data_IF_782048707572
#
_entry.id   IF_782048707572
#
_cell.length_a   1.000
_cell.length_b   1.000
_cell.length_c   1.000
_cell.angle_alpha   90.00
_cell.angle_beta   90.00
_cell.angle_gamma   90.00
#
_symmetry.space_group_name_H-M   'P 1'
#
loop_
_entity.id
_entity.type
_entity.pdbx_description
1 polymer ?
#
# COMPACT_ATOMS: atom_id res chain seq x y z
N UNK A 1 -42.95 -25.38 15.93
CA UNK A 1 -41.56 -24.93 16.34
C UNK A 1 -41.87 -23.63 17.06
N UNK A 2 -41.39 -24.02 18.32
CA UNK A 2 -41.63 -22.80 19.42
C UNK A 2 -40.77 -21.60 19.03
N UNK A 3 -41.62 -20.19 19.25
CA UNK A 3 -40.57 -19.14 19.35
C UNK A 3 -39.36 -18.72 20.15
N UNK A 4 -39.75 -19.75 21.28
CA UNK A 4 -38.85 -19.92 22.60
C UNK A 4 -37.45 -20.52 22.08
N UNK A 5 -37.10 -21.49 21.24
CA UNK A 5 -36.48 -22.10 20.58
C UNK A 5 -35.37 -21.47 19.64
N UNK A 6 -36.23 -20.66 18.93
CA UNK A 6 -35.35 -19.09 18.08
C UNK A 6 -34.91 -18.38 19.33
N UNK A 7 -35.23 -17.63 20.43
CA UNK A 7 -34.41 -16.95 20.73
C UNK A 7 -33.71 -17.51 21.93
N UNK A 8 -33.48 -18.53 21.98
CA UNK A 8 -32.22 -19.69 22.80
C UNK A 8 -31.19 -19.63 21.35
N UNK A 9 -31.14 -20.27 20.34
CA UNK A 9 -30.09 -20.22 19.40
C UNK A 9 -29.87 -18.86 18.96
N UNK A 10 -30.52 -18.00 19.33
CA UNK A 10 -30.16 -16.61 18.91
C UNK A 10 -28.99 -15.54 19.87
N UNK A 11 -29.37 -16.07 21.32
CA UNK A 11 -28.68 -15.97 22.45
C UNK A 11 -27.10 -16.45 22.74
N UNK A 12 -27.56 -18.04 22.34
CA UNK A 12 -25.95 -18.79 21.92
C UNK A 12 -25.33 -17.95 20.93
N UNK A 13 -25.63 -17.97 19.81
CA UNK A 13 -24.68 -17.33 18.95
C UNK A 13 -24.39 -15.87 19.12
N UNK A 14 -24.99 -15.05 19.88
CA UNK A 14 -24.57 -13.48 20.65
C UNK A 14 -23.66 -13.86 21.45
N UNK A 15 -23.58 -15.01 22.37
CA UNK A 15 -22.28 -15.10 23.33
C UNK A 15 -21.11 -15.60 22.74
N UNK A 16 -21.40 -16.98 21.57
CA UNK A 16 -20.30 -17.26 21.20
C UNK A 16 -19.56 -16.09 20.71
N UNK A 17 -20.07 -15.46 19.57
CA UNK A 17 -19.83 -13.87 19.50
C UNK A 17 -19.12 -13.12 19.75
N UNK A 18 -19.58 -12.77 21.19
CA UNK A 18 -18.91 -11.91 22.37
C UNK A 18 -17.87 -12.87 22.85
N UNK A 19 -17.49 -13.59 22.77
CA UNK A 19 -16.22 -14.23 23.26
C UNK A 19 -15.32 -14.39 22.46
N UNK A 20 -15.64 -14.96 20.74
CA UNK A 20 -14.81 -14.47 19.72
C UNK A 20 -13.93 -13.29 19.74
N UNK A 21 -14.81 -12.36 19.77
CA UNK A 21 -14.71 -10.95 19.91
C UNK A 21 -13.63 -10.71 21.16
N UNK A 22 -14.39 -10.94 22.15
CA UNK A 22 -13.10 -10.41 23.53
C UNK A 22 -11.66 -11.46 23.51
N UNK A 23 -11.71 -12.38 22.78
CA UNK A 23 -10.42 -13.37 22.65
C UNK A 23 -9.72 -12.28 21.65
N UNK A 24 -10.17 -11.76 20.19
CA UNK A 24 -9.84 -11.01 19.62
C UNK A 24 -9.16 -9.92 20.09
N UNK A 25 -10.01 -8.77 21.20
CA UNK A 25 -9.61 -7.74 21.49
C UNK A 25 -8.74 -7.63 22.43
N UNK A 26 -8.56 -8.92 23.41
CA UNK A 26 -7.64 -8.59 24.70
C UNK A 26 -6.45 -8.19 24.01
N UNK A 27 -6.01 -9.06 23.28
CA UNK A 27 -4.31 -8.61 22.46
C UNK A 27 -4.38 -7.68 21.95
N UNK A 28 -5.22 -6.24 21.00
CA UNK A 28 -5.07 -5.74 20.90
C UNK A 28 -4.92 -4.51 22.17
N UNK A 29 -3.63 -3.27 21.40
CA UNK A 29 -3.24 -2.28 21.88
C UNK A 29 -4.28 -1.71 21.79
N UNK A 30 -4.92 -0.35 23.09
CA UNK A 30 -5.38 0.80 23.27
C UNK A 30 -5.57 1.83 22.02
N UNK A 31 -3.60 1.63 21.11
CA UNK A 31 -4.09 2.15 19.83
C UNK A 31 -4.82 1.51 18.68
N UNK A 32 -4.75 0.39 18.54
CA UNK A 32 -5.58 -0.41 17.45
C UNK A 32 -6.46 -0.42 17.22
N UNK A 33 -7.39 -0.33 18.73
CA UNK A 33 -9.11 -0.06 18.96
C UNK A 33 -9.09 0.98 18.14
N UNK A 34 -8.43 2.42 19.08
CA UNK A 34 -8.94 3.70 18.45
C UNK A 34 -8.74 3.92 16.77
N UNK A 35 -7.40 2.82 16.62
CA UNK A 35 -7.17 3.43 15.48
C UNK A 35 -7.95 2.62 14.24
N UNK A 36 -8.88 1.44 14.45
CA UNK A 36 -9.70 0.94 14.01
C UNK A 36 -10.75 1.53 13.89
N UNK A 37 -11.47 2.49 14.69
CA UNK A 37 -12.62 2.91 15.11
C UNK A 37 -12.57 3.99 14.32
N UNK A 38 -11.29 5.03 14.21
CA UNK A 38 -11.17 5.98 13.83
C UNK A 38 -11.01 6.05 12.15
N UNK A 39 -10.21 5.19 11.91
CA UNK A 39 -10.09 4.68 10.05
C UNK A 39 -12.14 4.19 9.51
N UNK A 40 -12.14 3.59 10.73
CA UNK A 40 -13.67 3.38 9.48
C UNK A 40 -14.76 4.31 9.58
N UNK A 41 -14.66 5.70 10.69
CA UNK A 41 -15.28 6.68 10.53
C UNK A 41 -14.84 7.52 10.08
N UNK A 42 -13.33 7.71 9.65
CA UNK A 42 -12.89 9.01 9.40
C UNK A 42 -12.49 8.16 7.81
N UNK A 43 -13.43 9.73 6.55
CA UNK A 43 -13.41 8.99 5.23
C UNK A 43 -13.03 10.40 4.78
N UNK A 44 -11.84 11.12 4.49
CA UNK A 44 -11.26 11.98 3.95
C UNK A 44 -11.81 11.93 2.50
N UNK A 45 -12.02 13.16 2.09
CA UNK A 45 -11.62 13.27 0.35
C UNK A 45 -10.86 13.71 -0.13
N UNK A 46 -10.61 12.73 -1.35
CA UNK A 46 -9.32 13.11 -1.94
C UNK A 46 -8.80 14.34 -2.17
N UNK A 47 -7.73 15.15 -2.10
CA UNK A 47 -7.15 16.25 -2.14
C UNK A 47 -6.65 16.33 -3.56
N UNK A 48 -6.98 16.97 -4.89
CA UNK A 48 -6.80 17.26 -5.90
C UNK A 48 -6.34 18.61 -6.53
N UNK A 49 -5.48 19.37 -5.54
CA UNK A 49 -4.75 20.15 -5.59
C UNK A 49 -4.20 20.15 -6.39
N UNK A 50 -2.91 21.17 -7.18
CA UNK A 50 -2.17 20.83 -7.89
C UNK A 50 -0.95 20.21 -7.27
N UNK A 51 -0.12 19.73 -8.06
CA UNK A 51 1.27 18.43 -7.08
C UNK A 51 2.20 19.88 -7.10
N UNK A 52 3.25 19.50 -5.50
CA UNK A 52 4.29 20.33 -5.61
C UNK A 52 5.14 19.48 -6.18
N UNK A 53 5.97 21.04 -7.20
CA UNK A 53 6.98 20.47 -7.81
C UNK A 53 7.52 19.40 -7.28
N UNK A 54 8.70 18.78 -8.36
CA UNK A 54 9.49 17.39 -8.59
C UNK A 54 10.57 18.47 -7.81
N UNK A 55 11.32 17.26 -7.00
CA UNK A 55 12.59 17.81 -6.64
C UNK A 55 13.96 17.42 -7.85
N UNK A 56 14.99 18.14 -7.87
CA UNK A 56 16.03 18.05 -8.28
C UNK A 56 16.89 16.99 -8.15
N UNK A 57 17.21 15.99 -8.92
CA UNK A 57 17.53 14.81 -8.40
C UNK A 57 19.26 15.19 -8.16
N UNK A 58 19.95 14.43 -7.26
CA UNK A 58 21.35 14.71 -6.89
C UNK A 58 21.85 13.13 -6.91
N UNK A 59 23.27 13.19 -7.43
CA UNK A 59 23.51 11.91 -7.18
C UNK A 59 22.76 10.84 -8.48
N UNK A 60 23.27 9.60 -8.35
CA UNK A 60 22.90 8.42 -9.19
C UNK A 60 21.86 7.29 -8.58
N UNK A 61 20.98 7.46 -8.88
CA UNK A 61 19.98 6.66 -8.49
C UNK A 61 20.71 4.80 -8.15
N UNK A 62 20.42 4.32 -7.51
CA UNK A 62 20.63 2.88 -7.25
C UNK A 62 19.92 1.98 -7.39
N UNK A 63 19.38 1.06 -8.28
CA UNK A 63 18.70 0.04 -8.91
C UNK A 63 18.16 -0.83 -7.51
N UNK A 64 16.62 -0.07 -6.99
CA UNK A 64 16.62 -1.13 -5.92
C UNK A 64 16.77 -3.06 -6.42
N UNK A 65 15.98 -3.75 -5.67
CA UNK A 65 15.94 -5.10 -5.92
C UNK A 65 15.20 -5.45 -6.86
N UNK A 66 15.22 -6.50 -7.73
CA UNK A 66 14.46 -6.36 -8.73
C UNK A 66 13.15 -7.35 -8.66
N UNK A 67 12.34 -6.89 -8.87
CA UNK A 67 10.79 -7.90 -8.63
C UNK A 67 10.95 -9.12 -9.72
N UNK A 68 10.20 -9.77 -9.31
CA UNK A 68 9.80 -10.92 -10.52
C UNK A 68 8.84 -10.50 -11.68
N UNK A 69 9.05 -10.37 -12.77
CA UNK A 69 8.09 -10.22 -13.78
C UNK A 69 6.66 -10.96 -13.67
N UNK A 70 6.00 -10.06 -13.26
CA UNK A 70 4.19 -10.47 -13.51
C UNK A 70 3.48 -10.38 -14.76
N UNK A 71 4.17 -9.25 -15.42
CA UNK A 71 3.56 -8.70 -16.69
C UNK A 71 3.99 -9.70 -18.21
N UNK A 72 3.24 -10.74 -18.62
CA UNK A 72 3.16 -11.75 -19.52
C UNK A 72 2.48 -11.38 -21.06
N UNK A 73 1.94 -10.28 -20.63
CA UNK A 73 1.34 -9.66 -21.86
C UNK A 73 1.08 -8.30 -21.70
N UNK A 74 0.19 -7.23 -21.96
CA UNK A 74 0.06 -6.01 -21.72
C UNK A 74 -1.35 -5.64 -20.70
N UNK A 75 -2.24 -6.50 -20.76
CA UNK A 75 -3.15 -7.10 -19.97
C UNK A 75 -3.11 -7.97 -18.99
N UNK A 76 -2.14 -9.03 -19.24
CA UNK A 76 -2.05 -9.59 -18.52
C UNK A 76 -1.14 -10.43 -17.23
N UNK A 77 -1.53 -10.57 -16.33
CA UNK A 77 -0.73 -10.77 -14.89
C UNK A 77 -0.59 -12.19 -14.87
N UNK A 78 0.58 -12.56 -14.12
CA UNK A 78 0.51 -13.75 -13.32
C UNK A 78 0.95 -13.05 -11.57
N UNK A 79 0.06 -13.56 -10.64
CA UNK A 79 0.63 -13.06 -9.37
C UNK A 79 -0.29 -14.11 -8.87
N UNK A 80 1.14 -14.97 -7.11
CA UNK A 80 0.52 -16.16 -6.46
C UNK A 80 0.32 -17.36 -7.22
N UNK A 81 0.62 -17.56 -8.30
CA UNK A 81 0.90 -18.53 -9.23
C UNK A 81 -0.12 -18.74 -10.05
N UNK A 82 -1.36 -17.48 -10.35
CA UNK A 82 -2.74 -17.53 -11.18
C UNK A 82 -2.64 -16.25 -12.26
N UNK A 83 -2.49 -16.51 -13.05
CA UNK A 83 -3.19 -16.04 -14.72
C UNK A 83 -4.12 -15.25 -15.02
N UNK A 84 -4.38 -14.16 -14.44
CA UNK A 84 -5.62 -13.33 -15.11
C UNK A 84 -5.15 -11.99 -15.83
N UNK A 85 -6.44 -12.02 -16.90
CA UNK A 85 -6.13 -10.24 -17.22
C UNK A 85 -7.23 -9.73 -17.00
N UNK A 86 -6.83 -7.98 -16.92
CA UNK A 86 -7.35 -7.15 -16.66
C UNK A 86 -7.78 -6.49 -17.68
N UNK A 87 -9.17 -6.96 -18.08
CA UNK A 87 -9.52 -6.08 -19.72
C UNK A 87 -10.17 -4.84 -19.83
N UNK A 88 -10.53 -4.88 -18.56
CA UNK A 88 -11.98 -3.73 -18.23
C UNK A 88 -11.91 -2.90 -16.85
N UNK A 89 -12.33 -1.82 -16.82
CA UNK A 89 -12.50 -1.19 -15.43
C UNK A 89 -13.24 -2.05 -14.50
N UNK A 90 -13.92 -2.92 -14.53
CA UNK A 90 -14.40 -3.78 -13.25
C UNK A 90 -13.32 -4.65 -13.27
N UNK A 91 -12.41 -5.22 -13.94
CA UNK A 91 -11.04 -6.10 -13.64
C UNK A 91 -10.47 -5.79 -12.20
N UNK A 92 -10.16 -4.40 -11.82
CA UNK A 92 -9.32 -3.73 -10.81
C UNK A 92 -9.83 -4.28 -9.60
N UNK A 93 -11.47 -4.36 -9.51
CA UNK A 93 -12.57 -4.49 -8.01
C UNK A 93 -12.68 -5.59 -8.56
N UNK A 94 -12.74 -6.43 -8.94
CA UNK A 94 -14.01 -7.92 -9.43
C UNK A 94 -13.96 -8.82 -8.22
N UNK A 95 -15.21 -8.64 -7.44
CA UNK A 95 -15.43 -9.19 -6.50
C UNK A 95 -15.42 -10.75 -6.57
N UNK A 96 -15.34 -11.35 -7.48
CA UNK A 96 -14.86 -12.63 -7.80
C UNK A 96 -13.91 -13.31 -7.87
N UNK A 97 -12.67 -12.51 -7.44
CA UNK A 97 -11.22 -12.25 -7.60
C UNK A 97 -10.78 -11.87 -6.26
N UNK A 98 -9.44 -12.97 -5.93
CA UNK A 98 -9.27 -13.36 -4.49
C UNK A 98 -8.43 -11.61 -4.04
N UNK A 99 -9.07 -11.33 -2.99
CA UNK A 99 -8.82 -9.88 -2.63
C UNK A 99 -6.62 -9.50 -2.66
N UNK A 100 -6.12 -10.40 -2.28
CA UNK A 100 -4.47 -10.69 -2.77
C UNK A 100 -3.97 -10.63 -3.41
N UNK A 101 -4.99 -11.06 -4.74
CA UNK A 101 -4.76 -10.97 -6.01
C UNK A 101 -4.75 -9.78 -6.81
N UNK A 102 -6.17 -9.07 -6.37
CA UNK A 102 -6.21 -7.65 -6.62
C UNK A 102 -5.56 -6.50 -6.24
N UNK A 103 -4.37 -6.95 -4.83
CA UNK A 103 -3.99 -5.93 -4.42
C UNK A 103 -2.26 -6.18 -5.09
N UNK A 104 -2.03 -7.36 -5.40
CA UNK A 104 -0.56 -7.30 -6.56
C UNK A 104 -1.04 -6.57 -7.82
N UNK A 105 -2.09 -6.67 -8.32
CA UNK A 105 -2.33 -6.13 -9.45
C UNK A 105 -2.25 -4.80 -8.93
N UNK A 106 -2.82 -3.84 -8.09
CA UNK A 106 -2.51 -2.81 -7.52
C UNK A 106 -1.08 -2.02 -7.18
N UNK A 107 -0.16 -3.34 -7.21
CA UNK A 107 1.39 -2.32 -6.89
C UNK A 107 1.82 -1.91 -7.83
N UNK A 108 2.24 -2.49 -8.79
CA UNK A 108 3.35 -2.24 -9.69
C UNK A 108 4.33 -2.21 -9.86
N UNK A 109 4.28 -3.63 -9.14
CA UNK A 109 5.93 -4.24 -9.00
C UNK A 109 6.25 -4.89 -10.73
N UNK A 110 5.58 -4.96 -11.01
CA UNK A 110 6.44 -4.96 -12.68
C UNK A 110 7.16 -3.79 -13.40
N UNK A 111 6.39 -2.77 -12.64
CA UNK A 111 7.60 -1.51 -13.31
C UNK A 111 9.49 -1.45 -12.97
N UNK A 112 9.48 -2.56 -11.97
CA UNK A 112 10.59 -2.39 -11.42
C UNK A 112 11.16 -4.07 -10.76
N UNK A 113 10.44 -5.02 -11.78
CA UNK A 113 10.78 -6.09 -12.44
C UNK A 113 11.94 -6.60 -13.17
N UNK A 114 12.42 -7.54 -13.18
CA UNK A 114 13.35 -7.90 -14.57
C UNK A 114 12.94 -7.61 -15.79
N UNK A 115 13.74 -7.84 -16.98
CA UNK A 115 13.17 -6.82 -18.04
C UNK A 115 12.41 -5.64 -18.29
N UNK A 116 12.05 -5.07 -17.41
CA UNK A 116 11.10 -3.76 -17.35
C UNK A 116 11.10 -3.26 -18.66
N UNK A 117 12.35 -2.82 -18.83
CA UNK A 117 12.79 -1.85 -20.08
C UNK A 117 11.94 -2.15 -21.17
N UNK A 118 11.85 -3.50 -21.77
CA UNK A 118 11.39 -4.15 -23.01
C UNK A 118 9.78 -4.19 -22.78
N UNK A 119 9.03 -3.58 -21.48
CA UNK A 119 7.51 -3.87 -21.41
C UNK A 119 7.06 -2.53 -20.69
N UNK A 120 8.07 -1.03 -21.22
CA UNK A 120 8.10 0.46 -20.90
C UNK A 120 6.75 0.96 -21.70
N UNK A 121 6.64 0.17 -23.00
CA UNK A 121 5.08 0.83 -23.00
C UNK A 121 4.38 0.41 -22.64
N UNK A 122 4.02 -0.79 -22.37
CA UNK A 122 2.87 -1.68 -21.68
C UNK A 122 2.58 -0.91 -20.25
N UNK A 123 3.53 -0.46 -19.75
CA UNK A 123 3.43 0.24 -18.18
C UNK A 123 3.27 1.37 -18.47
N UNK A 124 3.67 2.28 -18.89
CA UNK A 124 2.93 3.81 -19.37
C UNK A 124 1.47 3.61 -19.84
N UNK A 125 1.18 2.87 -20.36
CA UNK A 125 -0.64 2.76 -20.77
C UNK A 125 -0.78 1.63 -19.28
N UNK A 126 -0.46 1.02 -18.82
CA UNK A 126 -0.86 0.63 -17.04
C UNK A 126 -1.21 1.95 -16.31
N UNK A 127 -0.13 3.20 -16.22
CA UNK A 127 -0.69 3.86 -15.51
C UNK A 127 -1.16 4.49 -15.69
N UNK A 128 -1.74 5.20 -17.33
CA UNK A 128 -2.64 6.02 -17.63
C UNK A 128 -4.06 5.40 -17.34
N UNK A 129 -4.33 4.40 -17.81
CA UNK A 129 -5.35 3.75 -17.91
C UNK A 129 -5.73 3.20 -16.02
N UNK A 130 -4.83 2.82 -14.81
CA UNK A 130 -5.15 3.20 -13.65
C UNK A 130 -5.97 4.42 -13.35
N UNK A 131 -5.05 5.56 -13.89
CA UNK A 131 -5.92 6.68 -13.05
C UNK A 131 -7.21 7.17 -14.10
N UNK A 132 -6.96 6.71 -15.31
CA UNK A 132 -8.66 6.80 -15.67
C UNK A 132 -10.02 5.55 -14.92
N UNK A 133 -9.52 4.71 -14.36
CA UNK A 133 -10.28 3.88 -14.32
C UNK A 133 -10.38 3.54 -12.87
N UNK A 134 -9.63 4.07 -12.02
CA UNK A 134 -9.56 4.28 -10.82
C UNK A 134 -9.62 5.48 -9.88
N UNK A 135 -10.92 5.79 -9.89
CA UNK A 135 -11.47 6.81 -9.59
C UNK A 135 -10.64 7.25 -7.82
N UNK A 136 -10.38 9.06 -7.40
CA UNK A 136 -9.80 9.35 -6.21
C UNK A 136 -10.59 8.48 -4.62
N UNK A 137 -9.41 7.28 -4.30
CA UNK A 137 -10.31 7.16 -3.26
C UNK A 137 -11.21 6.00 -3.11
N UNK A 138 -11.65 5.40 -3.99
CA UNK A 138 -12.64 4.46 -4.08
C UNK A 138 -11.67 3.11 -4.87
N UNK A 139 -11.86 2.25 -3.83
CA UNK A 139 -11.80 0.55 -4.73
C UNK A 139 -10.82 0.09 -3.69
N UNK A 140 -9.79 -1.17 -4.25
CA UNK A 140 -9.40 -1.55 -3.65
C UNK A 140 -7.58 -0.74 -3.60
N UNK A 141 -7.50 0.00 -4.98
CA UNK A 141 -6.42 0.10 -5.35
C UNK A 141 -6.05 1.74 -4.49
N UNK A 142 -6.97 2.31 -3.86
CA UNK A 142 -6.76 3.67 -2.81
C UNK A 142 -6.86 2.67 -1.49
N UNK A 143 -6.88 1.56 -0.91
CA UNK A 143 -6.88 1.42 0.14
C UNK A 143 -5.32 1.32 0.65
N UNK A 144 -4.55 1.81 1.97
CA UNK A 144 -3.23 2.36 2.27
C UNK A 144 -2.14 1.44 1.91
N UNK A 145 -1.67 0.30 2.20
CA UNK A 145 -1.27 -0.86 1.95
C UNK A 145 -0.84 -0.72 -0.20
N UNK A 146 -1.89 -1.28 -0.77
CA UNK A 146 -1.63 -1.29 -2.10
C UNK A 146 -1.31 0.27 -2.58
N UNK A 147 -1.82 1.28 -1.69
CA UNK A 147 -1.48 2.64 -2.51
C UNK A 147 0.20 3.11 -1.92
N UNK A 148 0.86 2.54 -0.58
CA UNK A 148 2.14 2.53 -0.61
C UNK A 148 2.96 1.73 -1.39
N UNK A 149 2.64 0.76 -2.30
CA UNK A 149 3.18 -0.14 -3.10
C UNK A 149 3.52 0.77 -4.00
N UNK A 150 2.57 0.79 -4.59
CA UNK A 150 2.40 1.70 -6.03
C UNK A 150 3.08 2.62 -5.62
N UNK A 151 2.93 3.59 -4.89
CA UNK A 151 3.61 5.27 -4.96
C UNK A 151 5.16 5.09 -4.40
N UNK A 152 5.53 3.65 -3.82
CA UNK A 152 6.61 3.44 -3.76
C UNK A 152 7.27 3.43 -5.26
N UNK A 153 7.02 2.18 -6.01
CA UNK A 153 7.48 1.44 -7.59
C UNK A 153 6.98 2.71 -8.38
N UNK A 154 5.99 3.65 -7.98
CA UNK A 154 6.02 4.94 -9.52
C UNK A 154 7.38 5.62 -9.46
N UNK A 155 7.70 5.67 -8.45
CA UNK A 155 8.76 6.96 -7.94
C UNK A 155 9.85 6.05 -8.34
N UNK A 156 10.31 4.98 -7.40
CA UNK A 156 11.65 4.45 -8.12
C UNK A 156 11.53 4.27 -9.78
N UNK A 157 10.76 3.88 -10.03
CA UNK A 157 10.65 3.47 -11.61
C UNK A 157 11.07 4.58 -12.37
N UNK A 158 10.52 6.21 -11.62
CA UNK A 158 10.67 7.39 -12.79
C UNK A 158 12.44 7.90 -12.49
N UNK A 159 12.33 7.12 -11.13
CA UNK A 159 14.15 7.42 -10.70
C UNK A 159 15.22 6.65 -11.63
N UNK A 160 14.22 5.44 -11.80
CA UNK A 160 15.17 4.50 -13.20
C UNK A 160 15.18 5.03 -14.55
N UNK A 161 14.71 6.19 -14.78
CA UNK A 161 14.56 6.74 -15.86
C UNK A 161 12.86 6.36 -16.51
N UNK A 162 12.19 5.75 -16.01
CA UNK A 162 10.47 5.85 -16.40
C UNK A 162 10.07 7.41 -16.21
N UNK A 163 9.08 7.63 -17.39
CA UNK A 163 8.51 8.82 -17.74
C UNK A 163 7.07 8.73 -16.81
N UNK A 164 6.93 9.78 -16.12
CA UNK A 164 5.51 9.70 -15.72
C UNK A 164 4.64 11.08 -16.25
N UNK A 165 3.84 10.91 -16.67
CA UNK A 165 2.94 12.45 -17.66
C UNK A 165 2.96 12.94 -16.48
N UNK A 166 2.39 14.31 -16.76
CA UNK A 166 1.93 15.71 -15.75
C UNK A 166 0.53 14.95 -14.62
N UNK A 167 -0.02 14.34 -15.77
CA UNK A 167 -1.52 13.81 -15.05
C UNK A 167 -0.61 12.34 -14.41
N UNK A 168 0.30 11.74 -14.50
CA UNK A 168 0.61 10.40 -13.70
C UNK A 168 1.40 11.49 -11.90
N UNK A 169 1.93 12.35 -12.70
CA UNK A 169 2.81 13.09 -11.40
C UNK A 169 1.44 13.88 -10.30
N UNK A 170 0.26 14.33 -10.96
CA UNK A 170 -0.89 14.65 -10.21
C UNK A 170 -1.39 13.19 -9.64
N UNK A 171 -1.70 12.05 -10.14
CA UNK A 171 -2.29 11.20 -9.40
C UNK A 171 -1.56 10.74 -8.53
N UNK A 172 -0.21 10.76 -8.52
CA UNK A 172 0.77 10.52 -7.81
C UNK A 172 0.56 11.44 -6.19
N UNK A 173 0.66 12.74 -6.58
CA UNK A 173 0.58 13.13 -5.47
C UNK A 173 -0.93 13.18 -4.91
N UNK A 174 -1.92 13.23 -5.16
CA UNK A 174 -2.96 12.40 -5.06
C UNK A 174 -3.23 11.42 -4.06
N UNK A 175 -2.47 10.50 -4.16
CA UNK A 175 -2.68 9.05 -3.86
C UNK A 175 -1.70 9.29 -2.45
N UNK A 176 -0.65 10.17 -2.44
CA UNK A 176 -0.05 10.83 -1.02
C UNK A 176 -1.01 11.46 -0.38
N UNK A 177 -1.34 11.96 -0.37
CA UNK A 177 -2.26 13.04 0.10
C UNK A 177 -3.22 12.33 1.09
N UNK A 178 -3.70 11.44 0.31
CA UNK A 178 -4.77 10.44 0.83
C UNK A 178 -4.33 9.27 1.26
N UNK A 179 -3.25 8.75 1.52
CA UNK A 179 -2.41 7.74 2.03
C UNK A 179 -1.93 8.86 3.76
N UNK A 180 -1.53 9.89 3.46
CA UNK A 180 -1.42 11.10 4.52
C UNK A 180 -2.72 10.84 5.50
N UNK A 181 -3.85 10.76 5.02
CA UNK A 181 -4.94 11.00 6.45
C UNK A 181 -5.74 9.11 6.14
N UNK A 182 -4.97 8.25 6.00
CA UNK A 182 -5.66 6.80 6.11
C UNK A 182 -4.47 5.78 6.53
N UNK A 183 -3.16 6.30 7.15
CA UNK A 183 -2.38 5.44 8.05
C UNK A 183 -2.53 4.51 8.33
N UNK A 184 -2.67 3.27 8.34
CA UNK A 184 -2.67 2.17 8.95
C UNK A 184 -1.99 1.92 10.57
N UNK A 185 -2.49 2.77 11.53
CA UNK A 185 -1.61 2.23 12.89
C UNK A 185 -2.39 1.53 13.66
N UNK A 186 -3.84 0.88 12.87
CA UNK A 186 -4.22 -0.15 13.64
C UNK A 186 -3.87 -1.37 13.60
N UNK A 187 -2.95 -1.47 12.12
CA UNK A 187 -2.44 -2.67 11.68
C UNK A 187 -1.21 -2.74 12.29
N UNK A 188 -0.41 -2.08 12.37
CA UNK A 188 0.73 -1.82 12.73
C UNK A 188 2.14 -2.69 11.66
N UNK A 189 2.97 -3.20 12.42
CA UNK A 189 3.70 -4.08 11.65
C UNK A 189 4.39 -3.82 10.66
N UNK A 190 4.38 -4.90 8.93
CA UNK A 190 4.47 -4.00 8.03
C UNK A 190 3.52 -3.03 7.11
N UNK A 191 2.21 -3.34 7.81
CA UNK A 191 1.76 -2.13 6.85
C UNK A 191 2.07 -0.69 7.23
N UNK A 192 2.29 -0.50 8.45
CA UNK A 192 2.18 0.99 8.41
C UNK A 192 3.70 1.44 8.23
N UNK A 193 4.50 0.31 8.23
CA UNK A 193 6.07 1.03 8.01
C UNK A 193 5.87 1.23 6.51
N UNK A 194 5.64 0.18 5.47
CA UNK A 194 4.94 0.15 3.82
C UNK A 194 4.55 1.92 3.65
N UNK A 195 3.75 2.28 4.55
CA UNK A 195 3.16 3.52 4.81
C UNK A 195 3.94 4.63 5.05
N UNK A 196 4.97 4.07 5.82
CA UNK A 196 5.54 5.12 6.28
C UNK A 196 6.96 5.49 4.57
N UNK A 197 7.38 4.00 4.57
CA UNK A 197 8.12 4.56 3.46
C UNK A 197 7.92 5.30 2.43
N UNK A 198 6.42 5.18 2.03
CA UNK A 198 6.44 5.80 0.66
C UNK A 198 5.75 7.53 1.11
N UNK A 199 5.66 7.91 2.45
CA UNK A 199 5.86 9.38 3.04
C UNK A 199 6.97 9.56 2.77
N UNK A 200 7.88 8.83 3.03
CA UNK A 200 9.41 9.15 2.93
C UNK A 200 9.78 9.25 1.50
N UNK A 201 9.63 8.91 0.76
CA UNK A 201 10.02 8.52 -0.87
C UNK A 201 9.04 9.76 -1.61
N UNK A 202 8.08 10.07 -0.99
CA UNK A 202 7.17 10.61 -1.67
C UNK A 202 7.97 12.16 -1.39
N UNK A 203 8.34 12.57 0.02
CA UNK A 203 9.14 13.80 0.77
C UNK A 203 10.50 14.15 -0.10
N UNK A 204 11.12 13.05 -0.38
CA UNK A 204 12.78 12.98 -1.36
C UNK A 204 11.91 13.44 -2.67
N UNK A 205 10.82 12.75 -3.89
CA UNK A 205 11.00 12.95 -4.51
C UNK A 205 10.15 14.45 -4.88
N UNK A 206 9.27 14.77 -3.87
CA UNK A 206 8.68 15.75 -3.98
C UNK A 206 9.77 16.79 -3.55
N UNK A 207 9.18 18.57 -3.80
CA UNK A 207 9.92 19.86 -2.87
C UNK A 207 8.78 20.53 -2.12
N UNK A 208 9.28 21.52 -1.74
CA UNK A 208 8.52 22.85 -1.14
C UNK A 208 8.11 21.96 0.21
N UNK A 209 7.15 22.58 1.30
CA UNK A 209 6.57 22.41 2.38
C UNK A 209 5.58 21.25 2.71
N UNK A 210 4.71 20.84 1.80
CA UNK A 210 4.39 19.86 1.54
C UNK A 210 5.06 18.54 1.82
N UNK A 211 6.02 18.28 0.57
CA UNK A 211 6.69 17.42 1.00
C UNK A 211 7.57 16.81 2.02
N UNK A 212 7.81 18.07 2.45
CA UNK A 212 8.68 18.16 3.95
C UNK A 212 8.12 17.63 5.03
N UNK A 213 6.65 17.89 4.77
CA UNK A 213 5.65 17.24 6.42
C UNK A 213 5.57 15.80 5.90
N UNK A 214 5.22 15.15 4.85
CA UNK A 214 5.67 13.82 4.25
C UNK A 214 6.64 13.24 4.58
N UNK A 215 7.60 13.74 4.47
CA UNK A 215 9.37 13.30 4.86
C UNK A 215 9.59 13.11 6.62
N UNK A 216 9.00 14.02 6.99
CA UNK A 216 8.84 14.22 8.43
C UNK A 216 8.07 12.99 9.06
N UNK A 217 6.90 13.32 9.00
CA UNK A 217 5.91 12.12 8.95
C UNK A 217 6.04 10.96 8.74
N UNK A 218 6.81 10.09 7.82
CA UNK A 218 7.29 8.97 7.85
C UNK A 218 8.13 8.49 8.11
N UNK A 219 9.22 9.59 8.52
CA UNK A 219 10.64 9.21 9.56
C UNK A 219 9.99 9.11 10.98
N UNK A 220 9.09 9.83 11.20
CA UNK A 220 8.54 10.07 12.66
C UNK A 220 8.16 8.43 13.24
N UNK A 221 7.06 8.05 12.11
CA UNK A 221 6.52 6.80 11.64
C UNK A 221 7.46 5.84 12.38
N UNK A 222 8.74 5.68 11.03
CA UNK A 222 9.73 4.80 11.23
C UNK A 222 10.64 4.98 12.67
N UNK A 223 11.09 5.57 12.72
CA UNK A 223 11.79 5.78 14.18
C UNK A 223 11.13 5.19 15.52
N UNK A 224 9.14 5.33 15.68
CA UNK A 224 8.81 4.95 16.02
C UNK A 224 8.33 3.15 16.17
N UNK A 225 8.20 2.93 15.15
CA UNK A 225 7.99 1.21 14.65
C UNK A 225 8.80 0.75 14.55
N UNK A 226 10.67 1.07 14.48
CA UNK A 226 11.80 0.15 13.93
C UNK A 226 11.81 -0.33 15.46
N UNK A 227 11.85 -0.17 16.60
CA UNK A 227 12.44 -0.71 17.56
C UNK A 227 11.38 -1.32 18.52
N UNK A 228 10.44 -1.51 17.68
CA UNK A 228 9.20 -2.70 18.31
C UNK A 228 9.50 -3.70 17.66
N UNK A 229 9.78 -3.81 16.36
CA UNK A 229 9.63 -4.61 15.07
C UNK A 229 11.06 -5.25 15.04
N UNK A 230 12.03 -4.52 15.40
CA UNK A 230 13.54 -5.05 15.22
C UNK A 230 14.41 -5.38 16.68
N UNK A 231 14.05 -6.70 16.98
CA UNK A 231 15.02 -7.47 18.45
C UNK A 231 16.22 -7.15 18.22
N UNK A 232 16.74 -6.94 19.86
CA UNK A 232 18.02 -6.80 20.21
C UNK A 232 19.48 -7.70 19.09
N UNK A 233 19.07 -8.83 18.79
CA UNK A 233 19.99 -9.43 17.73
C UNK A 233 19.82 -9.04 16.57
N UNK A 234 18.96 -7.77 16.13
CA UNK A 234 18.62 -7.42 14.60
C UNK A 234 17.55 -8.40 13.94
N UNK A 235 16.77 -9.76 14.42
CA UNK A 235 15.78 -10.14 13.91
C UNK A 235 14.76 -9.49 14.02
N UNK A 236 13.48 -9.86 12.94
CA UNK A 236 12.41 -9.28 12.79
C UNK A 236 11.61 -9.92 14.14
N UNK A 237 11.14 -9.56 14.74
CA UNK A 237 10.12 -9.76 15.51
C UNK A 237 8.81 -11.27 15.30
N UNK A 238 8.27 -10.94 14.50
CA UNK A 238 7.50 -11.87 13.81
C UNK A 238 8.44 -13.39 13.43
N UNK A 239 9.40 -13.00 13.34
CA UNK A 239 10.44 -14.97 12.92
C UNK A 239 9.89 -15.05 11.73
N UNK A 240 9.47 -14.60 10.82
CA UNK A 240 9.51 -15.17 9.61
C UNK A 240 10.64 -14.69 8.65
N UNK A 241 11.30 -15.35 7.70
CA UNK A 241 12.44 -15.12 6.62
C UNK A 241 11.90 -14.16 6.02
N UNK A 242 10.58 -14.24 5.38
CA UNK A 242 10.15 -13.65 4.70
C UNK A 242 9.66 -12.19 4.92
N UNK A 243 9.05 -11.58 5.91
CA UNK A 243 9.19 -10.57 6.93
C UNK A 243 10.36 -9.93 6.99
N UNK A 244 11.15 -10.33 7.57
CA UNK A 244 12.77 -9.87 7.68
C UNK A 244 13.23 -9.31 6.43
N UNK A 245 13.24 -10.18 5.51
CA UNK A 245 13.66 -9.62 4.04
C UNK A 245 12.99 -8.47 3.76
N UNK A 246 11.35 -8.46 3.68
CA UNK A 246 10.91 -7.20 3.32
C UNK A 246 11.25 -5.70 4.14
N UNK A 247 11.48 -6.52 5.40
CA UNK A 247 11.69 -4.75 6.10
C UNK A 247 13.28 -4.54 6.25
N UNK A 248 13.87 -5.47 5.88
CA UNK A 248 15.61 -5.25 5.39
C UNK A 248 16.02 -4.52 4.20
N UNK A 249 14.91 -4.81 2.57
CA UNK A 249 14.45 -3.77 1.61
C UNK A 249 14.01 -3.12 2.22
N UNK A 250 13.22 -2.52 2.55
CA UNK A 250 12.18 -1.41 2.85
C UNK A 250 13.38 -0.51 3.49
N UNK A 251 14.24 -0.68 4.28
CA UNK A 251 14.87 -0.09 5.39
C UNK A 251 16.11 0.36 3.93
N UNK A 252 17.00 -0.61 3.10
CA UNK A 252 18.25 0.03 2.65
C UNK A 252 17.39 0.46 1.35
N UNK A 253 16.23 0.55 1.04
CA UNK A 253 15.56 1.54 -0.20
C UNK A 253 15.47 3.15 0.74
N UNK A 254 15.95 3.28 1.99
CA UNK A 254 15.67 4.46 2.67
C UNK A 254 16.92 5.35 3.13
N UNK A 255 17.34 4.76 3.19
CA UNK A 255 19.20 4.58 3.16
C UNK A 255 20.23 5.98 2.72
#
# INVERSE_FOLDING_TARGET
MSKDGAELRASENLFVRALLYFHTIRHLRPAQIFGRLRFRLHRPRPNLQVPPPRRKAVGVWLTPCEHRQSMVAEDTFVFLNESRSNTSRASWNDTAVEKLWLYNLHYFDDLNADGAVTRREWHMRLIERWIEENPPGCGNGWEPYPSSLRIVNWIEWALSGGELSPRAIASLAEQIRFLCERLEFHLLGNHLLANAKALIFAGAFFEQDEAQEWLAKGSRILRRELPEQILADGGHFERSPMYHGIILEDLLDIE
#
